data_IF_122278952335
#
_entry.id   IF_122278952335
#
_cell.length_a   1.000
_cell.length_b   1.000
_cell.length_c   1.000
_cell.angle_alpha   90.00
_cell.angle_beta   90.00
_cell.angle_gamma   90.00
#
_symmetry.space_group_name_H-M   'P 1'
#
loop_
_entity.id
_entity.type
_entity.pdbx_description
1 polymer ?
#
# COMPACT_ATOMS: atom_id res chain seq x y z
N UNK A 1 -12.94 2.79 9.38
CA UNK A 1 -14.43 2.37 10.23
C UNK A 1 -15.71 2.54 9.01
N UNK A 2 -15.50 4.42 8.45
CA UNK A 2 -16.29 4.30 7.45
C UNK A 2 -16.15 3.90 5.93
N UNK A 3 -14.93 4.15 5.52
CA UNK A 3 -14.57 3.70 4.33
C UNK A 3 -14.75 2.28 3.83
N UNK A 4 -14.71 0.95 4.71
CA UNK A 4 -15.07 -0.17 4.62
C UNK A 4 -16.20 -0.67 4.06
N UNK A 5 -17.52 0.35 4.60
CA UNK A 5 -18.79 0.19 4.78
C UNK A 5 -19.07 1.12 3.25
N UNK A 6 -18.35 1.90 2.80
CA UNK A 6 -18.23 2.37 1.36
C UNK A 6 -18.86 1.00 0.44
N UNK A 7 -17.71 0.25 0.35
CA UNK A 7 -17.29 -0.48 -0.23
C UNK A 7 -18.86 -1.48 -1.24
N UNK A 8 -18.96 -1.87 0.28
CA UNK A 8 -20.35 -2.67 0.19
C UNK A 8 -21.64 -1.90 -0.57
N UNK A 9 -21.90 -0.65 -0.36
CA UNK A 9 -22.99 -0.11 -1.52
C UNK A 9 -22.40 -0.03 -3.07
N UNK A 10 -21.30 -0.83 -3.44
CA UNK A 10 -20.63 -0.86 -4.66
C UNK A 10 -20.79 -2.42 -5.46
N UNK A 11 -21.25 -3.27 -4.23
CA UNK A 11 -21.41 -4.64 -4.73
C UNK A 11 -22.59 -5.11 -4.73
N UNK A 12 -22.98 -6.03 -5.98
CA UNK A 12 -24.28 -6.72 -6.07
C UNK A 12 -25.07 -6.48 -5.08
N UNK A 13 -26.93 -6.32 -5.43
CA UNK A 13 -27.63 -6.57 -3.80
C UNK A 13 -27.55 -7.45 -2.72
N UNK A 14 -27.50 -8.90 -3.63
CA UNK A 14 -27.09 -10.38 -3.27
C UNK A 14 -26.33 -10.13 -2.45
N UNK A 15 -24.79 -9.62 -2.78
CA UNK A 15 -23.70 -9.93 -1.91
C UNK A 15 -24.05 -8.85 -0.35
N UNK A 16 -24.05 -7.68 -0.73
CA UNK A 16 -24.90 -6.22 -0.41
C UNK A 16 -25.57 -6.83 0.95
N UNK A 17 -26.84 -7.13 0.62
CA UNK A 17 -27.72 -7.73 1.58
C UNK A 17 -26.48 -9.35 2.61
N UNK A 18 -26.02 -9.84 2.31
CA UNK A 18 -25.47 -11.08 2.70
C UNK A 18 -24.27 -10.40 3.96
N UNK A 19 -24.02 -9.28 3.21
CA UNK A 19 -22.64 -8.53 4.01
C UNK A 19 -22.84 -8.10 5.35
N UNK A 20 -24.35 -7.26 4.87
CA UNK A 20 -25.32 -6.31 6.04
C UNK A 20 -25.71 -7.78 7.19
N UNK A 21 -25.63 -8.76 7.48
CA UNK A 21 -25.91 -9.90 8.60
C UNK A 21 -24.48 -9.74 9.23
N UNK A 22 -23.47 -9.50 8.64
CA UNK A 22 -22.13 -9.70 9.58
C UNK A 22 -22.32 -8.66 10.81
N UNK A 23 -22.10 -9.61 11.76
CA UNK A 23 -21.59 -8.44 13.35
C UNK A 23 -21.06 -6.90 13.07
N UNK A 24 -21.01 -6.10 13.70
CA UNK A 24 -20.27 -5.28 13.56
C UNK A 24 -18.71 -5.22 14.22
N UNK A 25 -18.37 -5.63 15.16
CA UNK A 25 -17.46 -6.66 16.03
C UNK A 25 -16.45 -7.31 15.22
N UNK A 26 -17.22 -8.14 14.23
CA UNK A 26 -16.49 -8.86 13.29
C UNK A 26 -15.93 -8.18 12.04
N UNK A 27 -17.15 -6.97 11.66
CA UNK A 27 -16.51 -6.42 10.36
C UNK A 27 -15.00 -5.04 11.24
N UNK A 28 -15.18 -4.62 12.25
CA UNK A 28 -14.08 -4.08 12.50
C UNK A 28 -12.53 -4.47 12.76
N UNK A 29 -12.60 -5.51 12.44
CA UNK A 29 -11.54 -6.97 12.52
C UNK A 29 -11.34 -7.73 11.30
N UNK A 30 -12.17 -7.38 10.23
CA UNK A 30 -12.52 -8.18 8.75
C UNK A 30 -11.01 -7.40 7.91
N UNK A 31 -10.31 -8.26 7.51
CA UNK A 31 -9.21 -7.81 6.56
C UNK A 31 -9.24 -7.93 4.95
N UNK A 32 -10.18 -9.04 4.85
CA UNK A 32 -10.38 -9.78 3.32
C UNK A 32 -11.76 -10.01 3.49
N UNK A 33 -12.62 -9.96 2.02
CA UNK A 33 -13.54 -10.72 1.33
C UNK A 33 -13.18 -11.42 0.14
N UNK A 34 -13.03 -13.04 0.69
CA UNK A 34 -12.79 -13.79 -0.49
C UNK A 34 -13.78 -14.34 -1.12
N UNK A 35 -14.18 -14.57 -2.54
CA UNK A 35 -15.06 -14.93 -3.12
C UNK A 35 -14.44 -16.12 -4.27
N UNK A 36 -15.24 -16.91 -4.51
CA UNK A 36 -14.40 -18.32 -5.00
C UNK A 36 -15.44 -18.98 -5.82
N UNK A 37 -15.75 -18.90 -7.02
CA UNK A 37 -16.91 -19.53 -7.60
C UNK A 37 -17.21 -21.21 -7.14
N UNK A 38 -18.53 -21.35 -6.92
CA UNK A 38 -18.91 -22.48 -6.38
C UNK A 38 -18.83 -22.43 -4.87
N UNK A 39 -18.30 -21.79 -4.01
CA UNK A 39 -17.66 -21.40 -2.86
C UNK A 39 -18.29 -20.68 -1.73
N UNK A 40 -18.97 -20.89 -0.80
CA UNK A 40 -19.75 -19.76 0.30
C UNK A 40 -18.48 -18.32 0.27
N UNK A 41 -19.20 -17.27 0.30
CA UNK A 41 -18.36 -15.91 0.63
C UNK A 41 -17.92 -16.00 2.04
N UNK A 42 -16.58 -15.66 1.92
CA UNK A 42 -15.67 -16.25 3.21
C UNK A 42 -14.62 -14.55 3.60
N UNK A 43 -15.48 -14.75 4.92
CA UNK A 43 -14.59 -13.26 5.83
C UNK A 43 -13.42 -13.55 5.95
N UNK A 44 -12.36 -12.97 6.67
CA UNK A 44 -11.11 -13.56 6.80
C UNK A 44 -10.41 -12.21 7.78
N UNK A 45 -10.43 -12.35 9.13
CA UNK A 45 -9.65 -11.26 9.64
C UNK A 45 -8.27 -12.31 10.99
N UNK A 46 -7.21 -11.86 10.59
CA UNK A 46 -6.28 -12.61 11.56
C UNK A 46 -5.91 -14.47 10.89
N UNK A 47 -5.94 -14.89 11.74
CA UNK A 47 -6.09 -16.49 11.45
C UNK A 47 -7.09 -17.20 11.80
N UNK A 48 -8.57 -16.60 11.81
CA UNK A 48 -9.71 -16.75 11.46
C UNK A 48 -10.61 -16.39 10.40
N UNK A 49 -11.22 -17.51 9.81
CA UNK A 49 -12.61 -17.30 8.73
C UNK A 49 -14.02 -17.49 9.23
N UNK A 50 -14.37 -17.04 8.51
CA UNK A 50 -16.18 -17.02 8.72
C UNK A 50 -16.65 -16.71 7.23
N UNK A 51 -17.30 -18.00 6.87
CA UNK A 51 -18.20 -18.87 5.76
C UNK A 51 -19.66 -17.68 6.19
N UNK A 52 -20.15 -17.51 4.59
CA UNK A 52 -21.56 -17.17 5.14
C UNK A 52 -22.45 -17.46 4.24
N UNK A 53 -23.62 -17.59 4.60
CA UNK A 53 -24.50 -18.29 3.36
C UNK A 53 -24.64 -18.82 2.08
N UNK A 54 -24.20 -17.10 1.52
CA UNK A 54 -24.36 -16.76 -0.07
C UNK A 54 -23.24 -17.68 -0.36
N UNK A 55 -23.44 -18.68 -1.76
CA UNK A 55 -22.27 -19.06 -2.98
C UNK A 55 -22.31 -18.17 -3.39
N UNK A 56 -21.14 -18.20 -4.11
CA UNK A 56 -20.47 -17.01 -5.18
C UNK A 56 -20.65 -18.19 -6.64
N UNK A 57 -21.21 -17.70 -7.56
CA UNK A 57 -20.92 -18.25 -8.81
C UNK A 57 -20.61 -17.48 -9.54
N UNK A 58 -20.41 -17.74 -11.41
CA UNK A 58 -19.85 -16.41 -12.04
C UNK A 58 -20.18 -15.58 -12.34
N UNK A 59 -21.43 -15.61 -12.57
CA UNK A 59 -22.34 -14.14 -12.64
C UNK A 59 -22.28 -13.44 -11.27
N UNK A 60 -22.09 -13.51 -10.24
CA UNK A 60 -21.71 -12.83 -9.02
C UNK A 60 -20.58 -12.19 -9.02
N UNK A 61 -19.79 -12.98 -9.43
CA UNK A 61 -18.14 -12.82 -9.61
C UNK A 61 -18.00 -11.25 -10.50
N UNK A 62 -18.48 -11.56 -12.13
CA UNK A 62 -18.55 -10.70 -12.67
C UNK A 62 -19.33 -9.61 -12.74
N UNK A 63 -20.21 -9.53 -11.87
CA UNK A 63 -21.00 -8.74 -11.70
C UNK A 63 -20.56 -7.49 -10.65
N UNK A 64 -19.61 -8.31 -9.75
CA UNK A 64 -18.72 -7.80 -8.14
C UNK A 64 -17.82 -6.87 -9.10
N UNK A 65 -17.28 -7.62 -9.90
CA UNK A 65 -16.06 -6.97 -10.71
C UNK A 65 -16.69 -5.38 -11.13
N UNK A 66 -17.86 -5.68 -12.30
CA UNK A 66 -18.26 -4.70 -13.25
C UNK A 66 -18.43 -3.44 -12.27
N UNK A 67 -19.21 -4.05 -10.95
CA UNK A 67 -19.31 -2.81 -10.32
C UNK A 67 -18.67 -1.88 -9.50
N UNK A 68 -17.83 -2.80 -9.17
CA UNK A 68 -16.28 -2.18 -8.25
C UNK A 68 -15.31 -1.37 -9.53
N UNK A 69 -15.32 -1.99 -10.92
CA UNK A 69 -14.80 -0.58 -11.75
C UNK A 69 -15.40 -0.06 -12.18
N UNK A 70 -16.93 0.47 -12.23
CA UNK A 70 -18.10 1.38 -12.78
C UNK A 70 -17.78 1.24 -14.20
N UNK A 71 -17.93 0.12 -14.56
CA UNK A 71 -18.17 -0.61 -16.23
C UNK A 71 -17.02 0.03 -16.89
N UNK A 72 -15.76 0.75 -16.58
CA UNK A 72 -14.96 1.19 -16.74
C UNK A 72 -13.85 0.00 -17.13
N UNK A 73 -13.94 -0.84 -18.18
CA UNK A 73 -12.44 -2.00 -18.49
C UNK A 73 -11.31 -0.92 -19.06
N UNK A 74 -11.97 0.13 -19.68
CA UNK A 74 -10.53 0.58 -20.33
C UNK A 74 -9.82 1.49 -19.24
N UNK A 75 -10.53 1.72 -18.53
CA UNK A 75 -9.50 2.52 -17.43
C UNK A 75 -9.05 1.82 -16.28
N UNK A 76 -8.96 0.42 -16.55
CA UNK A 76 -8.47 -0.42 -15.56
C UNK A 76 -7.44 -1.74 -16.23
N UNK A 77 -7.58 -1.34 -17.55
CA UNK A 77 -6.69 -2.31 -18.51
C UNK A 77 -5.61 -2.50 -18.10
N UNK A 78 -4.38 -2.47 -17.49
CA UNK A 78 -3.41 -2.42 -16.92
C UNK A 78 -3.24 -3.07 -15.84
N UNK A 79 -4.35 -2.87 -14.94
CA UNK A 79 -4.18 -3.36 -13.66
C UNK A 79 -5.01 -4.56 -13.63
N UNK A 80 -6.20 -5.06 -14.27
CA UNK A 80 -6.70 -5.89 -14.88
C UNK A 80 -6.02 -7.15 -15.43
N UNK A 81 -4.89 -6.29 -16.10
CA UNK A 81 -3.94 -7.76 -16.78
C UNK A 81 -2.53 -7.90 -15.34
N UNK A 82 -2.52 -6.82 -14.17
CA UNK A 82 -1.16 -7.08 -13.32
C UNK A 82 -2.36 -7.88 -12.71
N UNK A 83 -3.58 -8.03 -12.42
CA UNK A 83 -4.16 -9.05 -11.71
C UNK A 83 -5.08 -8.71 -10.15
N UNK A 84 -4.88 -7.35 -10.16
CA UNK A 84 -5.63 -6.71 -9.43
C UNK A 84 -6.24 -5.45 -9.51
N UNK A 85 -7.36 -4.87 -9.10
CA UNK A 85 -7.50 -3.14 -8.97
C UNK A 85 -7.67 -2.43 -7.50
N UNK A 86 -6.99 -1.27 -7.77
CA UNK A 86 -7.30 -0.61 -6.48
C UNK A 86 -8.93 0.17 -6.77
N UNK A 87 -9.71 -0.04 -5.54
CA UNK A 87 -11.16 1.10 -5.78
C UNK A 87 -10.92 1.79 -4.74
N UNK A 88 -12.27 2.30 -4.44
CA UNK A 88 -12.58 3.86 -3.57
C UNK A 88 -12.69 3.51 -2.11
N UNK A 89 -11.66 4.02 -1.57
CA UNK A 89 -11.76 4.05 -0.22
C UNK A 89 -9.70 2.99 -0.17
N UNK A 90 -9.03 2.99 -1.42
CA UNK A 90 -7.97 2.33 -1.33
C UNK A 90 -7.57 0.82 -1.34
N UNK A 91 -9.28 0.51 -1.82
CA UNK A 91 -8.98 -1.15 -1.08
C UNK A 91 -8.25 -2.24 -2.22
N UNK A 92 -8.19 -2.89 -2.02
CA UNK A 92 -7.29 -3.63 -3.50
C UNK A 92 -8.22 -4.99 -3.64
N UNK A 93 -8.19 -5.05 -4.63
CA UNK A 93 -9.25 -6.50 -5.42
C UNK A 93 -8.68 -7.25 -6.02
N UNK A 94 -7.64 -8.15 -5.94
CA UNK A 94 -7.20 -9.26 -6.15
C UNK A 94 -8.27 -9.46 -6.98
N UNK A 95 -7.48 -10.28 -8.44
CA UNK A 95 -8.76 -11.29 -9.36
C UNK A 95 -7.76 -12.00 -9.77
N UNK A 96 -8.99 -13.57 -10.19
CA UNK A 96 -7.88 -14.79 -10.42
C UNK A 96 -9.05 -15.49 -11.76
N UNK A 97 -8.45 -15.98 -12.84
CA UNK A 97 -8.88 -16.36 -13.82
C UNK A 97 -8.35 -17.09 -15.25
N UNK A 98 -8.68 -17.02 -16.06
CA UNK A 98 -7.82 -17.06 -17.56
C UNK A 98 -7.23 -15.96 -18.13
N UNK A 99 -5.59 -16.10 -17.57
CA UNK A 99 -5.14 -14.60 -18.37
C UNK A 99 -4.97 -15.55 -19.88
N UNK A 100 -5.00 -13.98 -20.69
CA UNK A 100 -5.07 -13.78 -22.01
C UNK A 100 -3.69 -13.32 -22.50
N UNK A 101 -2.67 -13.99 -23.07
CA UNK A 101 -1.16 -13.50 -23.26
C UNK A 101 -1.40 -12.62 -24.66
N UNK A 102 -1.17 -12.01 -25.03
CA UNK A 102 -0.75 -11.32 -26.25
C UNK A 102 0.32 -10.35 -26.61
N UNK A 103 1.56 -11.06 -27.77
CA UNK A 103 2.75 -10.74 -27.44
C UNK A 103 3.78 -11.04 -26.69
N UNK A 104 3.46 -11.96 -25.89
CA UNK A 104 4.29 -12.63 -24.98
C UNK A 104 4.47 -11.75 -23.31
N UNK A 105 3.03 -10.79 -23.23
CA UNK A 105 2.71 -10.34 -21.95
C UNK A 105 0.98 -10.17 -21.93
N UNK A 106 1.24 -10.10 -20.58
CA UNK A 106 -0.42 -10.72 -19.68
C UNK A 106 -1.27 -9.42 -20.24
N UNK A 107 -2.46 -9.55 -20.98
CA UNK A 107 -3.40 -8.37 -21.81
C UNK A 107 -4.33 -8.54 -20.90
N UNK A 108 -5.52 -9.34 -21.08
CA UNK A 108 -6.57 -9.07 -20.23
C UNK A 108 -6.94 -10.69 -19.68
N UNK A 109 -7.51 -10.29 -18.24
CA UNK A 109 -8.37 -11.72 -17.32
C UNK A 109 -9.43 -12.14 -17.86
N UNK A 110 -9.93 -13.33 -18.45
CA UNK A 110 -11.20 -13.64 -18.49
C UNK A 110 -11.59 -15.16 -17.39
N UNK A 111 -12.72 -15.09 -17.74
CA UNK A 111 -13.38 -16.09 -17.26
C UNK A 111 -13.22 -16.65 -15.52
N UNK A 112 -13.39 -14.79 -14.78
CA UNK A 112 -13.23 -14.78 -13.11
C UNK A 112 -13.32 -15.78 -12.52
N UNK A 113 -12.09 -16.48 -11.85
CA UNK A 113 -12.65 -17.70 -11.03
C UNK A 113 -13.11 -17.47 -9.12
N UNK A 114 -12.30 -16.30 -9.04
CA UNK A 114 -12.25 -15.97 -7.87
C UNK A 114 -11.60 -14.29 -7.30
N UNK A 115 -12.25 -13.96 -6.35
CA UNK A 115 -11.62 -12.18 -6.53
C UNK A 115 -11.08 -12.50 -4.76
N UNK A 116 -10.52 -11.68 -4.64
CA UNK A 116 -10.33 -11.20 -2.98
C UNK A 116 -10.11 -9.75 -2.57
N UNK A 117 -11.25 -8.90 -2.10
CA UNK A 117 -11.70 -7.65 -1.72
C UNK A 117 -10.88 -7.42 -0.64
N UNK A 118 -9.55 -6.86 -0.14
CA UNK A 118 -8.95 -6.38 1.04
C UNK A 118 -8.78 -5.07 1.37
N UNK A 119 -8.96 -5.21 2.43
CA UNK A 119 -9.77 -3.98 3.39
C UNK A 119 -8.57 -2.85 3.40
N UNK A 120 -7.96 -1.47 3.08
CA UNK A 120 -7.25 -0.65 3.37
C UNK A 120 -7.55 -0.05 4.84
N UNK A 121 -6.31 -0.36 5.68
CA UNK A 121 -6.71 0.29 6.59
C UNK A 121 -5.50 1.65 6.99
N UNK A 122 -6.05 2.62 7.52
CA UNK A 122 -5.01 4.02 8.11
C UNK A 122 -5.20 3.87 9.60
N UNK A 123 -3.75 4.00 10.13
CA UNK A 123 -3.98 3.90 11.70
C UNK A 123 -3.53 5.59 11.72
N UNK A 124 -3.95 6.23 12.10
CA UNK A 124 -3.31 7.71 12.16
C UNK A 124 -2.90 8.24 13.79
N UNK A 125 -1.92 8.49 13.59
CA UNK A 125 -0.91 8.33 14.62
C UNK A 125 0.18 7.61 15.42
N UNK A 126 0.21 6.30 14.01
CA UNK A 126 1.05 5.48 15.15
C UNK A 126 2.34 5.93 14.31
N UNK A 127 3.19 6.94 13.67
CA UNK A 127 4.21 7.14 13.79
C UNK A 127 4.53 8.32 14.98
N UNK A 128 4.11 8.67 16.29
CA UNK A 128 3.99 9.73 17.01
C UNK A 128 5.21 9.41 17.53
N UNK A 129 5.45 8.42 18.20
CA UNK A 129 6.53 7.93 18.69
C UNK A 129 7.75 7.71 17.59
N UNK A 130 7.85 7.41 16.89
CA UNK A 130 9.06 7.79 15.99
C UNK A 130 9.36 8.98 15.19
N UNK A 131 9.02 9.70 15.32
CA UNK A 131 8.62 11.48 14.59
C UNK A 131 10.09 11.57 15.18
N UNK A 132 9.94 12.41 16.62
CA UNK A 132 10.92 12.49 17.37
C UNK A 132 12.26 11.69 17.01
N UNK A 133 12.38 10.46 16.78
CA UNK A 133 13.94 9.76 16.48
C UNK A 133 14.40 9.81 14.95
N UNK A 134 13.11 10.03 14.16
CA UNK A 134 13.82 10.47 12.93
C UNK A 134 13.60 11.88 12.44
N UNK A 135 13.87 12.96 13.36
CA UNK A 135 14.15 14.49 12.78
C UNK A 135 15.39 14.86 13.45
N UNK A 136 16.63 15.41 13.09
CA UNK A 136 17.57 16.03 14.24
C UNK A 136 17.27 17.84 13.31
N UNK A 137 17.62 18.47 14.49
CA UNK A 137 18.17 19.79 14.45
C UNK A 137 16.22 20.11 13.51
N UNK A 138 15.21 20.04 13.27
CA UNK A 138 13.67 20.35 12.99
C UNK A 138 14.10 19.88 11.51
N UNK A 139 14.72 18.79 11.03
CA UNK A 139 15.01 18.05 9.54
C UNK A 139 14.78 16.96 10.15
N UNK A 140 14.01 15.68 8.79
CA UNK A 140 13.88 14.38 8.47
C UNK A 140 15.37 14.00 8.10
N UNK A 141 15.47 13.10 8.61
CA UNK A 141 16.38 12.41 8.13
C UNK A 141 16.16 10.77 7.42
N UNK A 142 17.20 10.63 6.29
CA UNK A 142 16.88 9.36 5.70
C UNK A 142 16.58 8.36 6.63
N UNK A 143 15.32 7.67 5.74
CA UNK A 143 14.50 6.45 7.13
C UNK A 143 14.22 5.80 6.32
N UNK A 144 14.90 4.30 6.55
CA UNK A 144 14.60 2.87 6.09
C UNK A 144 13.86 2.34 7.83
N UNK A 145 12.15 1.85 6.90
CA UNK A 145 11.90 0.97 8.01
C UNK A 145 12.08 -0.38 7.53
N UNK A 146 12.56 -1.20 8.20
CA UNK A 146 12.90 -2.86 8.34
C UNK A 146 11.83 -3.32 9.03
N UNK A 147 11.81 -4.61 8.03
CA UNK A 147 10.13 -5.54 8.80
C UNK A 147 10.19 -6.92 7.61
N UNK A 148 9.84 -7.78 8.04
CA UNK A 148 9.31 -9.06 7.69
C UNK A 148 7.73 -8.51 6.89
N UNK A 149 7.08 -8.98 5.95
CA UNK A 149 5.44 -8.71 5.21
C UNK A 149 4.89 -8.60 6.85
N UNK A 150 3.24 -7.59 6.19
CA UNK A 150 2.05 -7.61 7.14
C UNK A 150 2.82 -6.73 8.41
N UNK A 151 4.05 -6.54 8.56
CA UNK A 151 4.40 -5.73 10.05
C UNK A 151 3.85 -4.32 9.93
N UNK A 152 3.46 -3.57 9.36
CA UNK A 152 2.62 -2.26 8.85
C UNK A 152 4.03 -0.99 8.79
N UNK A 153 4.72 -1.36 7.78
CA UNK A 153 5.47 -0.93 7.19
C UNK A 153 5.05 0.66 6.02
N UNK A 154 3.94 -0.02 5.33
CA UNK A 154 3.41 0.86 4.88
C UNK A 154 2.30 1.91 5.60
N UNK A 155 1.83 1.08 6.62
CA UNK A 155 1.01 1.98 7.49
C UNK A 155 1.80 3.44 7.99
N UNK A 156 2.46 3.03 8.73
CA UNK A 156 3.60 3.57 9.33
C UNK A 156 4.21 4.69 8.52
N UNK A 157 4.98 4.57 7.35
CA UNK A 157 5.04 5.70 5.74
C UNK A 157 4.05 6.38 5.91
N UNK A 158 2.64 5.96 5.26
CA UNK A 158 1.22 7.23 4.96
C UNK A 158 1.48 7.50 6.29
N UNK A 159 1.35 7.29 7.64
CA UNK A 159 0.97 8.32 8.75
C UNK A 159 2.16 9.10 9.17
N UNK A 160 3.84 8.55 8.95
CA UNK A 160 4.80 9.83 8.48
C UNK A 160 4.70 11.00 7.41
N UNK A 161 4.19 10.69 6.09
CA UNK A 161 3.59 11.24 5.40
C UNK A 161 3.16 12.76 5.68
N UNK A 162 1.91 11.97 6.34
CA UNK A 162 0.75 12.96 6.74
C UNK A 162 1.67 13.69 8.11
N UNK A 163 2.09 13.34 9.28
CA UNK A 163 2.71 13.79 10.27
C UNK A 163 3.86 14.85 9.62
N UNK A 164 4.53 14.97 8.68
CA UNK A 164 5.44 15.53 8.02
C UNK A 164 4.81 16.78 7.43
N UNK A 165 3.85 16.42 6.29
CA UNK A 165 3.01 17.29 5.47
C UNK A 165 2.31 17.93 6.54
N UNK A 166 1.85 17.70 7.55
CA UNK A 166 1.15 18.81 8.35
C UNK A 166 2.36 19.80 9.25
N UNK A 167 3.42 18.57 9.86
CA UNK A 167 4.32 20.06 10.48
C UNK A 167 4.68 20.54 9.28
N UNK A 168 4.20 21.17 8.02
CA UNK A 168 4.67 21.89 7.40
C UNK A 168 6.26 21.90 6.21
N UNK A 169 6.48 20.57 6.36
CA UNK A 169 7.03 19.72 4.72
C UNK A 169 5.98 19.72 3.26
N UNK A 170 6.89 19.68 2.28
CA UNK A 170 6.66 19.17 1.37
C UNK A 170 6.93 18.09 1.07
N UNK A 171 6.08 17.39 0.81
CA UNK A 171 6.47 15.92 1.15
C UNK A 171 6.05 15.62 -0.67
N UNK A 172 6.38 14.69 -0.80
CA UNK A 172 6.28 13.61 -2.38
C UNK A 172 6.20 12.80 -2.17
N UNK A 173 4.89 11.67 -2.77
CA UNK A 173 4.85 10.06 -2.82
C UNK A 173 4.81 9.78 -3.60
N UNK A 174 6.01 8.78 -4.17
CA UNK A 174 5.90 7.58 -5.35
C UNK A 174 5.48 6.32 -4.48
N UNK A 175 4.14 6.10 -5.54
CA UNK A 175 3.24 5.70 -4.88
C UNK A 175 3.43 3.91 -5.71
N UNK A 176 3.87 2.84 -5.97
CA UNK A 176 4.44 2.22 -7.37
C UNK A 176 3.06 1.27 -7.54
N UNK A 177 2.68 0.89 -6.52
CA UNK A 177 1.60 -0.41 -6.39
C UNK A 177 0.11 0.62 -5.54
N UNK A 178 0.04 1.78 -5.33
CA UNK A 178 -0.91 2.66 -5.06
C UNK A 178 -1.42 1.93 -3.48
N UNK A 179 -0.39 1.89 -3.00
CA UNK A 179 -0.29 1.11 -2.28
C UNK A 179 -0.42 2.03 -0.50
N UNK A 180 0.48 3.33 -0.86
CA UNK A 180 0.82 4.93 0.42
C UNK A 180 -0.96 5.58 0.16
N UNK A 181 -1.14 5.89 -0.90
CA UNK A 181 -2.02 6.62 -1.18
C UNK A 181 -3.34 6.25 -1.38
N UNK A 182 -3.36 5.34 -2.09
CA UNK A 182 -4.26 4.58 -2.27
C UNK A 182 -5.28 6.01 -3.25
N UNK A 183 -4.73 6.01 -4.72
CA UNK A 183 -5.35 7.01 -5.09
C UNK A 183 -6.42 6.38 -5.74
N UNK A 184 -7.57 7.10 -6.62
CA UNK A 184 -9.36 6.78 -6.64
C UNK A 184 -9.22 8.17 -6.95
N UNK A 185 -9.87 8.43 -8.86
CA UNK A 185 -10.08 9.27 -9.49
C UNK A 185 -9.76 10.81 -9.32
N UNK A 186 -8.36 10.73 -9.27
CA UNK A 186 -7.34 11.80 -8.74
C UNK A 186 -7.07 12.27 -7.41
N UNK A 187 -7.67 11.29 -6.06
CA UNK A 187 -7.82 12.08 -4.87
C UNK A 187 -7.38 10.55 -4.07
N UNK A 188 -6.30 11.10 -3.16
CA UNK A 188 -5.67 10.33 -2.45
C UNK A 188 -7.24 9.77 -1.41
N UNK A 189 -7.36 8.06 -1.05
CA UNK A 189 -8.37 7.58 -0.25
C UNK A 189 -7.95 7.76 1.07
N UNK A 190 -6.32 7.93 1.44
CA UNK A 190 -5.67 8.05 2.70
C UNK A 190 -5.69 9.60 2.81
N UNK A 191 -5.77 9.84 4.42
CA UNK A 191 -5.23 11.54 4.35
C UNK A 191 -3.14 11.02 4.30
N UNK A 192 -2.54 11.81 3.36
CA UNK A 192 -1.58 12.02 3.67
C UNK A 192 -1.37 13.91 4.41
N UNK A 193 -2.39 14.65 4.11
CA UNK A 193 -1.68 15.77 4.74
C UNK A 193 -1.65 17.14 3.51
N UNK A 194 -2.12 18.47 4.23
CA UNK A 194 -2.16 19.39 3.71
C UNK A 194 -1.34 19.91 2.24
N UNK A 195 0.22 18.91 2.31
CA UNK A 195 1.50 19.56 1.49
C UNK A 195 2.03 18.39 0.66
N UNK A 196 1.09 17.11 0.55
CA UNK A 196 1.65 15.95 0.04
C UNK A 196 1.29 15.55 -1.56
N UNK A 197 2.16 15.84 -2.41
CA UNK A 197 2.02 15.72 -3.77
C UNK A 197 2.02 13.82 -3.67
N UNK A 198 1.14 13.15 -4.79
CA UNK A 198 0.88 11.84 -4.80
C UNK A 198 1.21 11.59 -6.81
N UNK A 199 2.40 10.86 -7.06
CA UNK A 199 2.29 10.30 -8.17
C UNK A 199 2.43 9.10 -8.06
N UNK A 200 0.98 8.30 -8.50
CA UNK A 200 0.65 7.23 -8.32
C UNK A 200 0.98 6.17 -9.58
N UNK A 201 0.92 4.68 -9.40
CA UNK A 201 1.23 3.90 -10.40
C UNK A 201 2.33 3.76 -11.32
N UNK A 202 3.56 4.59 -10.85
CA UNK A 202 4.72 4.55 -11.62
C UNK A 202 5.92 4.07 -10.89
N UNK A 203 6.68 3.33 -11.72
CA UNK A 203 7.81 3.03 -10.83
C UNK A 203 9.36 4.55 -10.53
N UNK A 204 9.86 3.81 -9.63
CA UNK A 204 10.83 4.82 -8.69
C UNK A 204 11.73 4.99 -9.48
N UNK A 205 12.27 4.50 -10.51
CA UNK A 205 13.29 4.87 -10.95
C UNK A 205 12.69 6.24 -12.39
N UNK A 206 11.49 6.29 -12.74
CA UNK A 206 10.89 7.10 -13.54
C UNK A 206 10.13 8.03 -12.58
N UNK A 207 9.39 7.77 -11.99
CA UNK A 207 8.41 8.63 -10.82
C UNK A 207 9.82 9.54 -9.93
N UNK A 208 10.76 9.02 -9.12
CA UNK A 208 11.05 9.59 -8.39
C UNK A 208 11.99 11.03 -8.55
N UNK A 209 12.78 10.66 -10.00
CA UNK A 209 13.48 12.07 -10.69
C UNK A 209 12.27 13.41 -11.45
N UNK A 210 10.99 12.62 -11.57
CA UNK A 210 9.94 13.29 -12.07
C UNK A 210 9.65 14.59 -11.04
N UNK A 211 9.54 13.51 -9.58
CA UNK A 211 8.68 14.42 -8.46
C UNK A 211 9.94 15.33 -8.10
N UNK A 212 11.08 15.22 -7.90
CA UNK A 212 11.75 16.14 -7.35
C UNK A 212 11.92 17.18 -8.49
N UNK A 213 12.20 16.91 -10.00
CA UNK A 213 12.05 18.21 -10.67
C UNK A 213 10.89 19.42 -10.56
N UNK A 214 9.66 18.55 -10.48
CA UNK A 214 8.27 18.91 -10.99
C UNK A 214 7.84 19.94 -9.74
N UNK A 215 7.61 18.97 -8.67
CA UNK A 215 7.44 19.12 -6.93
C UNK A 215 8.20 19.72 -6.14
N UNK A 216 9.39 19.92 -6.58
CA UNK A 216 10.92 20.56 -5.36
C UNK A 216 10.33 19.87 -3.89
N UNK A 217 9.91 18.74 -3.84
CA UNK A 217 9.83 17.87 -2.35
C UNK A 217 10.74 18.02 -1.10
N UNK A 218 10.52 18.85 0.03
CA UNK A 218 11.64 18.30 0.80
C UNK A 218 11.86 16.76 1.30
N UNK A 219 10.99 16.27 1.16
CA UNK A 219 10.83 15.32 1.78
C UNK A 219 10.28 14.00 0.74
N UNK A 220 10.48 12.72 0.18
CA UNK A 220 9.91 11.82 -0.75
C UNK A 220 10.08 11.03 0.36
N UNK A 221 8.77 10.16 -0.22
CA UNK A 221 8.02 9.07 0.63
C UNK A 221 8.14 8.13 -0.12
N UNK A 222 8.32 6.55 -0.29
CA UNK A 222 8.28 5.25 -1.38
C UNK A 222 8.03 4.53 -0.21
N UNK A 223 7.16 3.62 -0.84
CA UNK A 223 6.85 1.98 -0.85
C UNK A 223 8.48 1.70 -0.34
N UNK A 224 8.88 -0.27 -0.76
CA UNK A 224 9.53 -1.35 -0.55
C UNK A 224 10.86 -0.57 -1.51
N UNK A 225 11.47 -0.63 -1.13
CA UNK A 225 13.00 -0.59 -2.04
C UNK A 225 13.78 -1.95 -1.86
N UNK A 226 14.40 -2.36 -3.09
CA UNK A 226 14.95 -3.63 -2.84
C UNK A 226 15.59 -4.29 -4.30
N UNK A 227 15.01 -3.62 -5.65
CA UNK A 227 15.37 -3.80 -6.51
C UNK A 227 16.50 -3.12 -6.86
N UNK A 228 17.73 -3.42 -7.86
CA UNK A 228 19.04 -2.93 -8.18
C UNK A 228 18.62 -1.99 -8.96
N UNK A 229 17.32 -1.31 -9.35
CA UNK A 229 17.10 0.35 -10.32
C UNK A 229 16.85 1.22 -9.07
N UNK A 230 16.36 0.61 -7.50
CA UNK A 230 16.21 1.52 -6.62
C UNK A 230 17.36 2.22 -6.55
N UNK A 231 18.75 1.66 -6.66
CA UNK A 231 19.81 2.46 -5.87
C UNK A 231 19.96 3.88 -6.67
N UNK A 232 19.61 4.03 -7.81
CA UNK A 232 19.77 5.55 -8.76
C UNK A 232 18.82 6.12 -8.40
N UNK A 233 17.66 6.14 -8.17
CA UNK A 233 16.32 6.96 -7.56
C UNK A 233 17.16 7.22 -5.97
N UNK A 234 17.51 6.58 -5.14
CA UNK A 234 17.64 7.11 -3.91
C UNK A 234 19.19 7.79 -4.20
N UNK A 235 20.35 7.52 -5.09
CA UNK A 235 21.06 8.85 -5.18
C UNK A 235 20.82 9.39 -5.75
N UNK A 236 20.00 9.78 -6.21
CA UNK A 236 19.02 11.25 -6.92
C UNK A 236 18.56 12.20 -5.69
N UNK A 237 17.84 11.51 -4.99
CA UNK A 237 17.09 11.95 -3.55
C UNK A 237 18.49 12.79 -3.21
N UNK A 238 19.50 11.95 -2.71
CA UNK A 238 20.59 12.41 -1.65
C UNK A 238 21.20 13.82 -2.78
N UNK A 239 21.32 13.36 -4.19
CA UNK A 239 22.19 14.53 -4.84
C UNK A 239 21.01 16.08 -4.85
N UNK A 240 20.17 15.74 -4.73
CA UNK A 240 19.04 17.09 -4.98
C UNK A 240 18.59 17.44 -3.51
N UNK A 241 19.26 16.87 -2.16
CA UNK A 241 19.26 17.15 -0.91
C UNK A 241 17.77 17.03 -0.22
N UNK A 242 16.75 15.88 -0.93
CA UNK A 242 15.68 15.37 -0.62
C UNK A 242 16.05 14.66 0.32
N UNK A 243 14.77 14.57 1.73
CA UNK A 243 15.03 13.43 2.84
C UNK A 243 14.52 12.55 2.06
N UNK A 244 14.54 11.06 1.99
CA UNK A 244 14.40 9.88 2.05
C UNK A 244 13.82 9.02 2.66
N UNK A 245 12.21 8.85 2.83
CA UNK A 245 11.72 8.22 3.68
C UNK A 245 11.16 6.64 3.17
N UNK A 246 11.91 5.54 3.47
CA UNK A 246 11.03 4.20 2.81
C UNK A 246 10.94 2.92 3.23
N UNK A 247 10.56 1.63 2.78
CA UNK A 247 10.96 0.73 3.41
C UNK A 247 11.39 -0.34 2.89
N UNK A 248 12.13 -1.64 3.88
CA UNK A 248 12.51 -2.83 2.72
C UNK A 248 12.27 -4.09 3.73
N UNK A 249 12.38 -5.28 3.38
CA UNK A 249 12.08 -6.32 3.86
C UNK A 249 13.35 -6.60 4.61
N UNK A 250 13.10 -7.29 6.07
CA UNK A 250 14.53 -7.66 6.57
C UNK A 250 14.12 -7.80 7.80
N UNK A 251 15.20 -8.42 8.60
CA UNK A 251 14.96 -8.65 10.20
C UNK A 251 15.94 -8.07 11.48
N UNK A 252 17.08 -7.94 10.70
CA UNK A 252 18.51 -7.51 10.99
C UNK A 252 19.30 -6.47 10.34
N UNK A 253 20.42 -6.11 10.34
CA UNK A 253 21.19 -5.14 9.79
C UNK A 253 21.92 -5.78 8.93
N UNK A 254 22.24 -7.01 9.00
CA UNK A 254 23.07 -7.81 8.35
C UNK A 254 22.15 -8.74 7.28
N UNK A 255 20.96 -8.59 6.91
CA UNK A 255 20.13 -8.76 6.12
C UNK A 255 20.00 -8.15 4.92
N UNK A 256 19.95 -6.58 5.54
CA UNK A 256 20.17 -5.52 4.85
C UNK A 256 21.50 -5.13 3.85
N UNK A 257 22.71 -5.20 4.46
CA UNK A 257 23.74 -5.65 3.74
C UNK A 257 24.17 -6.25 2.24
N UNK A 258 23.07 -7.58 2.38
CA UNK A 258 22.88 -8.68 1.58
C UNK A 258 22.43 -7.83 0.95
N UNK A 259 21.36 -6.93 0.74
CA UNK A 259 20.49 -6.54 -0.42
C UNK A 259 21.16 -6.02 -1.28
N UNK A 260 20.13 -5.71 -2.75
CA UNK A 260 21.00 -4.87 -3.80
C UNK A 260 21.33 -3.62 -3.06
N UNK A 261 20.99 -2.75 -1.84
CA UNK A 261 20.77 -1.28 -1.60
C UNK A 261 22.02 -1.40 -0.63
N UNK A 262 23.39 -2.64 -0.11
CA UNK A 262 23.41 -2.45 0.45
C UNK A 262 24.89 -1.66 1.34
N UNK A 263 25.17 -1.85 -0.40
CA UNK A 263 26.25 -0.46 -0.50
C UNK A 263 26.12 0.92 -0.22
N UNK A 264 24.95 1.05 -0.43
CA UNK A 264 24.32 2.25 0.25
C UNK A 264 23.89 2.48 2.05
N UNK A 265 23.58 1.51 2.33
CA UNK A 265 23.57 1.35 3.82
C UNK A 265 24.93 1.74 4.28
N UNK A 266 25.80 0.91 4.03
CA UNK A 266 27.22 0.46 4.59
C UNK A 266 27.78 2.03 4.08
N UNK A 267 27.83 2.88 3.39
CA UNK A 267 27.88 4.49 3.02
C UNK A 267 27.12 5.43 4.30
N UNK A 268 26.45 5.47 4.98
CA UNK A 268 25.56 6.07 5.47
C UNK A 268 24.44 6.85 5.19
N UNK A 269 23.96 6.14 4.09
CA UNK A 269 23.29 6.99 3.37
C UNK A 269 21.98 7.09 3.74
N UNK A 270 21.58 6.22 4.88
CA UNK A 270 20.26 5.92 5.88
C UNK A 270 21.01 6.34 6.95
N UNK A 271 20.46 7.83 7.71
CA UNK A 271 20.70 7.76 9.00
C UNK A 271 19.91 7.08 10.50
N UNK A 272 18.69 7.22 9.77
CA UNK A 272 17.89 5.75 10.93
C UNK A 272 17.11 4.59 10.13
N UNK A 273 17.17 3.62 11.06
CA UNK A 273 16.33 2.32 10.45
C UNK A 273 15.42 2.27 11.85
N UNK A 274 14.52 1.72 11.44
CA UNK A 274 12.93 1.84 12.17
C UNK A 274 12.35 0.28 11.85
N UNK A 275 13.27 -0.87 13.46
CA UNK A 275 12.70 -2.18 12.81
C UNK A 275 11.42 -2.47 13.62
N UNK A 276 9.91 -2.73 12.81
CA UNK A 276 8.92 -3.25 13.19
C UNK A 276 8.61 -4.67 13.37
N UNK A 277 7.83 -5.14 14.48
CA UNK A 277 7.40 -6.60 14.64
C UNK A 277 5.93 -6.56 14.30
N UNK A 278 5.23 -7.89 14.65
CA UNK A 278 3.90 -7.94 14.57
C UNK A 278 3.74 -8.57 15.93
N UNK A 279 4.70 -8.65 16.84
CA UNK A 279 4.23 -9.60 17.95
C UNK A 279 3.45 -8.97 18.71
N UNK A 280 3.04 -7.65 18.96
CA UNK A 280 2.10 -6.90 19.57
C UNK A 280 0.57 -6.01 18.51
N UNK A 281 1.18 -6.82 17.26
CA UNK A 281 0.58 -6.24 16.48
C UNK A 281 0.98 -5.49 15.08
N UNK A 282 0.92 -5.39 13.74
CA UNK A 282 1.04 -4.85 12.98
C UNK A 282 1.56 -3.09 13.31
N UNK A 283 2.28 -2.73 13.18
CA UNK A 283 3.20 -1.81 13.02
C UNK A 283 3.74 -1.11 14.78
N UNK A 284 4.00 -2.20 15.53
CA UNK A 284 4.89 -2.07 16.65
C UNK A 284 6.07 -2.14 16.11
N UNK A 285 6.81 -0.76 16.83
CA UNK A 285 7.88 -0.49 16.31
C UNK A 285 9.17 -1.51 18.12
N UNK A 286 10.03 -2.52 17.28
CA UNK A 286 10.69 -2.89 18.40
C UNK A 286 11.75 -2.28 18.47
N UNK A 287 12.49 -1.33 17.70
CA UNK A 287 13.82 -0.56 18.07
C UNK A 287 13.90 0.44 16.96
N UNK A 288 14.44 1.50 17.25
CA UNK A 288 14.80 2.03 16.13
C UNK A 288 16.57 2.96 16.54
N UNK A 289 17.61 2.38 15.70
CA UNK A 289 18.94 2.44 15.43
C UNK A 289 19.01 3.75 14.90
N UNK A 290 20.06 4.59 15.38
CA UNK A 290 20.96 5.53 14.30
C UNK A 290 22.18 5.12 14.10
N UNK A 291 22.96 5.61 12.69
CA UNK A 291 24.23 5.57 12.42
C UNK A 291 24.51 6.95 11.92
N UNK A 292 25.42 7.32 13.04
CA UNK A 292 25.93 8.95 13.18
C UNK A 292 27.00 8.87 12.18
#
# INVERSE_FOLDING_TARGET
MKTQRKIITRLPAELSEELKTVPQDIWDITEEIRLRNGQPVCLRYGMRERHLNLRTNSQLLQQTLNQLIQFSYYAYEDDLARGFVTVEGGHRVGICGKMVIKHGQPAVMREISSMNIRFARSIKGCCRKILPEIMNNGKPMNTLIVSPPGCGKTTLLRDLARELSENRFHVAVCDERSELAGMYDGQPSFDLGPRCDVLDGCEKNWGIPLLIRSMAPQVLVTDEVGKPEDVSSIMQCLTSGVTLLTSIHGTCYEDLLKSSIGGLIEKGVFRRFVYLTAQNGAGTVREVTSFD
#
